data_IF_160865952763
#
_entry.id   IF_160865952763
#
_cell.length_a   1.000
_cell.length_b   1.000
_cell.length_c   1.000
_cell.angle_alpha   90.00
_cell.angle_beta   90.00
_cell.angle_gamma   90.00
#
_symmetry.space_group_name_H-M   'P 1'
#
loop_
_entity.id
_entity.type
_entity.pdbx_description
1 polymer ?
#
# COMPACT_ATOMS: atom_id res chain seq x y z
N UNK A 1 -20.34 2.52 -34.64
CA UNK A 1 -19.45 3.21 -34.14
C UNK A 1 -19.08 1.82 -32.74
N UNK A 2 -17.78 0.84 -33.05
CA UNK A 2 -17.94 0.15 -32.19
C UNK A 2 -16.65 0.13 -31.37
N UNK A 3 -16.78 0.31 -30.20
CA UNK A 3 -15.27 0.59 -29.54
C UNK A 3 -14.57 -0.60 -29.25
N UNK A 4 -13.58 -0.63 -29.87
CA UNK A 4 -12.54 -1.48 -29.15
C UNK A 4 -12.20 -1.11 -27.72
N UNK A 5 -12.99 -2.14 -26.66
CA UNK A 5 -12.68 -1.55 -25.26
C UNK A 5 -11.29 -2.91 -25.37
N UNK A 6 -10.51 -2.03 -25.51
CA UNK A 6 -8.74 -2.51 -24.87
C UNK A 6 -8.98 -3.07 -23.37
N UNK A 7 -9.06 -4.56 -23.53
CA UNK A 7 -9.22 -5.69 -22.34
C UNK A 7 -7.68 -5.92 -21.58
N UNK A 8 -6.84 -4.98 -21.42
CA UNK A 8 -6.01 -5.05 -20.77
C UNK A 8 -6.76 -4.47 -19.43
N UNK A 9 -7.30 -5.75 -18.94
CA UNK A 9 -7.27 -5.36 -16.99
C UNK A 9 -6.73 -4.75 -16.58
N UNK A 10 -7.20 -3.44 -16.18
CA UNK A 10 -6.53 -2.31 -15.46
C UNK A 10 -7.06 -3.00 -14.20
N UNK A 11 -6.23 -4.32 -13.66
CA UNK A 11 -6.58 -5.02 -12.70
C UNK A 11 -5.76 -3.45 -11.52
N UNK A 12 -6.48 -3.12 -10.66
CA UNK A 12 -6.23 -1.90 -9.49
C UNK A 12 -5.02 -2.96 -8.76
N UNK A 13 -3.87 -2.24 -8.79
CA UNK A 13 -2.72 -2.96 -8.12
C UNK A 13 -3.30 -2.45 -6.69
N UNK A 14 -3.06 -3.86 -5.64
CA UNK A 14 -3.78 -4.09 -4.58
C UNK A 14 -3.39 -2.91 -3.72
N UNK A 15 -4.00 -2.11 -2.59
CA UNK A 15 -3.51 -0.71 -1.97
C UNK A 15 -4.28 -0.83 -0.79
N UNK A 16 -3.54 -0.47 0.34
CA UNK A 16 -4.09 -1.04 1.65
C UNK A 16 -4.28 0.57 2.42
N UNK A 17 -4.96 1.13 2.92
CA UNK A 17 -5.43 2.45 3.71
C UNK A 17 -5.51 2.30 4.80
N UNK A 18 -4.75 2.83 5.68
CA UNK A 18 -4.62 2.88 7.21
C UNK A 18 -5.25 4.24 7.65
N UNK A 19 -5.89 4.62 8.50
CA UNK A 19 -6.22 5.43 8.92
C UNK A 19 -6.29 5.96 10.84
N UNK A 20 -5.46 7.05 11.17
CA UNK A 20 -5.15 7.30 12.70
C UNK A 20 -5.09 7.97 12.68
N UNK A 21 -4.77 8.94 14.13
CA UNK A 21 -3.88 9.89 14.44
C UNK A 21 -2.24 9.36 14.82
N UNK A 22 -2.83 7.57 15.18
CA UNK A 22 -1.83 6.54 16.33
C UNK A 22 -0.76 6.59 15.00
N UNK A 23 -0.57 6.48 13.78
CA UNK A 23 0.51 6.29 12.98
C UNK A 23 1.61 6.92 12.83
N UNK A 24 1.52 8.62 13.44
CA UNK A 24 2.29 9.44 13.69
C UNK A 24 3.08 8.93 15.25
N UNK A 25 2.29 8.47 16.42
CA UNK A 25 3.06 7.54 17.17
C UNK A 25 3.84 6.60 17.21
N UNK A 26 3.43 5.63 16.10
CA UNK A 26 4.45 4.80 15.85
C UNK A 26 5.30 5.07 14.47
N UNK A 27 5.55 6.26 14.49
CA UNK A 27 7.11 6.94 13.82
C UNK A 27 6.48 6.71 12.15
N UNK A 28 5.37 6.94 11.91
CA UNK A 28 5.09 7.13 10.35
C UNK A 28 4.65 8.31 9.87
N UNK A 29 5.35 8.92 9.04
CA UNK A 29 5.05 10.39 8.47
C UNK A 29 4.94 9.84 6.54
N UNK A 30 4.34 11.52 6.44
CA UNK A 30 4.02 10.96 5.16
C UNK A 30 5.42 11.26 3.86
N UNK A 31 4.96 10.42 3.27
CA UNK A 31 6.08 10.10 2.19
C UNK A 31 7.35 9.89 2.63
N UNK A 32 7.46 9.31 4.06
CA UNK A 32 8.21 8.11 3.82
C UNK A 32 8.45 6.72 3.25
N UNK A 33 9.93 6.03 3.20
CA UNK A 33 9.53 5.07 2.85
C UNK A 33 9.12 3.91 4.02
N UNK A 34 8.25 2.82 3.67
CA UNK A 34 8.42 1.82 4.74
C UNK A 34 8.95 0.55 4.22
N UNK A 35 9.11 -0.35 4.87
CA UNK A 35 9.14 -1.51 4.98
C UNK A 35 8.18 -2.48 4.95
N UNK A 36 7.84 -3.73 4.01
CA UNK A 36 6.73 -4.67 3.81
C UNK A 36 7.17 -6.12 3.99
N UNK A 37 7.23 -6.67 5.11
CA UNK A 37 7.37 -7.98 5.13
C UNK A 37 6.30 -9.10 4.89
N UNK A 38 6.01 -9.84 4.25
CA UNK A 38 4.93 -10.62 4.28
C UNK A 38 5.29 -11.96 4.38
N UNK A 39 4.49 -12.41 5.36
CA UNK A 39 4.32 -13.81 6.01
C UNK A 39 2.95 -14.43 5.47
N UNK A 40 2.95 -15.63 5.48
CA UNK A 40 1.96 -16.83 4.92
C UNK A 40 0.34 -16.52 5.56
N UNK A 41 0.40 -15.84 6.99
CA UNK A 41 -0.39 -15.46 7.81
C UNK A 41 -0.84 -14.25 8.21
N UNK A 42 0.77 -12.86 7.97
CA UNK A 42 0.50 -11.62 8.50
C UNK A 42 1.81 -10.38 7.47
N UNK A 43 0.96 -9.72 7.70
CA UNK A 43 1.93 -8.35 6.59
C UNK A 43 2.62 -7.43 7.81
N UNK A 44 3.77 -7.30 8.17
CA UNK A 44 4.75 -6.54 9.12
C UNK A 44 4.72 -5.29 7.90
N UNK A 45 4.38 -3.80 8.74
CA UNK A 45 4.59 -2.81 8.05
C UNK A 45 5.48 -1.96 9.50
N UNK A 46 6.81 -1.55 8.92
CA UNK A 46 7.50 -0.79 10.18
C UNK A 46 8.37 0.15 9.21
N UNK A 47 8.57 1.53 9.99
CA UNK A 47 9.14 2.52 9.36
C UNK A 47 10.66 2.51 8.65
N UNK A 48 10.82 2.67 7.21
CA UNK A 48 12.50 2.32 6.67
C UNK A 48 13.70 2.83 7.75
N UNK A 49 14.43 2.08 8.32
CA UNK A 49 15.61 2.97 8.87
C UNK A 49 16.42 3.14 7.67
N UNK A 50 16.77 4.51 7.87
CA UNK A 50 17.72 4.84 6.45
C UNK A 50 19.39 4.42 6.96
#
# INVERSE_FOLDING_TARGET
MGFIRDHLKHWPSPSITLRGHWMAELGFDIGQKVEVITTPEQMIIRPAVD
#
